data_IF_468129025774
#
_entry.id   IF_468129025774
#
_cell.length_a   1.000
_cell.length_b   1.000
_cell.length_c   1.000
_cell.angle_alpha   90.00
_cell.angle_beta   90.00
_cell.angle_gamma   90.00
#
_symmetry.space_group_name_H-M   'P 1'
#
loop_
_entity.id
_entity.type
_entity.pdbx_description
1 polymer ?
#
# COMPACT_ATOMS: atom_id res chain seq x y z
N UNK A 1 51.69 28.39 13.30
CA UNK A 1 51.61 27.54 12.27
C UNK A 1 52.76 27.59 11.51
N UNK A 2 52.54 28.49 10.51
CA UNK A 2 53.55 29.35 9.35
C UNK A 2 54.71 29.54 10.33
N UNK A 3 55.07 30.22 11.56
CA UNK A 3 56.42 30.65 11.95
C UNK A 3 56.91 29.53 12.51
N UNK A 4 56.35 28.15 12.99
CA UNK A 4 57.06 26.83 13.93
C UNK A 4 57.32 26.31 12.75
N UNK A 5 57.00 25.86 11.63
CA UNK A 5 57.19 25.35 10.11
C UNK A 5 58.86 25.82 9.91
N UNK A 6 58.71 26.48 9.98
CA UNK A 6 60.41 26.85 9.26
C UNK A 6 61.65 26.98 10.11
N UNK A 7 61.45 26.80 11.45
CA UNK A 7 62.47 26.22 12.21
C UNK A 7 63.17 24.59 11.78
N UNK A 8 62.07 23.83 12.03
CA UNK A 8 62.20 22.73 11.54
C UNK A 8 62.91 22.18 10.55
N UNK A 9 63.03 22.91 9.58
CA UNK A 9 63.92 22.52 8.46
C UNK A 9 65.54 22.79 7.85
N UNK A 10 66.20 23.31 9.12
CA UNK A 10 67.40 23.85 8.92
C UNK A 10 68.19 23.19 9.86
N UNK A 11 68.54 21.97 10.49
CA UNK A 11 69.43 21.24 11.62
C UNK A 11 69.52 20.01 11.23
N UNK A 12 70.37 19.68 10.43
CA UNK A 12 71.21 18.18 10.28
C UNK A 12 71.62 17.55 10.95
N UNK A 13 71.77 16.96 12.02
CA UNK A 13 72.19 16.31 13.09
C UNK A 13 71.50 15.26 14.04
N UNK A 14 72.35 14.11 14.57
CA UNK A 14 71.68 13.10 14.61
C UNK A 14 70.78 13.31 15.93
N UNK A 15 70.68 14.40 16.60
CA UNK A 15 70.12 14.95 18.07
C UNK A 15 68.66 15.26 17.24
N UNK A 16 68.65 15.17 15.90
CA UNK A 16 66.64 15.07 15.73
C UNK A 16 65.58 14.43 15.17
N UNK A 17 66.75 13.24 15.72
CA UNK A 17 65.43 11.67 15.56
C UNK A 17 64.69 11.74 16.66
N UNK A 18 64.78 12.31 17.97
CA UNK A 18 63.96 11.78 19.38
C UNK A 18 63.70 13.10 19.62
N UNK A 19 63.78 14.45 18.90
CA UNK A 19 62.82 15.27 18.74
C UNK A 19 61.59 15.25 18.07
N UNK A 20 62.08 14.86 16.90
CA UNK A 20 60.94 14.43 15.58
C UNK A 20 59.86 13.24 16.14
N UNK A 21 60.39 12.43 16.94
CA UNK A 21 59.43 11.64 17.55
C UNK A 21 58.50 11.99 18.87
N UNK A 22 59.31 12.57 19.65
CA UNK A 22 58.19 13.48 20.37
C UNK A 22 57.81 15.29 19.59
N UNK A 23 58.23 15.07 19.00
CA UNK A 23 57.10 16.31 18.28
C UNK A 23 56.03 15.43 17.49
N UNK A 24 55.96 14.17 16.68
CA UNK A 24 54.80 13.60 16.78
C UNK A 24 54.04 12.91 17.35
N UNK A 25 54.35 12.21 18.70
CA UNK A 25 53.74 12.08 19.94
C UNK A 25 52.46 12.84 20.22
N UNK A 26 53.71 14.37 20.62
CA UNK A 26 52.39 15.67 20.55
C UNK A 26 51.87 16.07 19.61
N UNK A 27 51.93 15.81 18.12
CA UNK A 27 51.20 16.51 17.38
C UNK A 27 49.91 15.34 17.26
N UNK A 28 50.08 13.74 17.26
CA UNK A 28 49.15 12.99 17.31
C UNK A 28 48.11 13.24 18.67
N UNK A 29 48.96 13.02 19.99
CA UNK A 29 47.97 13.74 21.11
C UNK A 29 47.25 14.62 21.09
N UNK A 30 47.77 15.97 20.23
CA UNK A 30 46.87 17.10 20.30
C UNK A 30 45.74 16.62 18.93
N UNK A 31 45.85 16.26 17.75
CA UNK A 31 45.13 15.58 17.22
C UNK A 31 43.92 14.68 17.19
N UNK A 32 44.42 13.95 18.43
CA UNK A 32 43.26 13.05 19.19
C UNK A 32 42.62 13.70 20.09
N UNK A 33 43.15 15.07 20.69
CA UNK A 33 42.29 15.66 21.78
C UNK A 33 41.43 16.43 21.11
N UNK A 34 42.16 17.31 19.94
CA UNK A 34 41.31 17.86 19.29
C UNK A 34 40.19 17.08 18.40
N UNK A 35 40.39 16.22 17.78
CA UNK A 35 39.23 15.00 17.32
C UNK A 35 38.63 14.87 18.31
N UNK A 36 38.43 14.51 19.74
CA UNK A 36 37.59 14.05 20.86
C UNK A 36 37.23 15.47 20.81
N UNK A 37 38.25 16.87 20.80
CA UNK A 37 36.70 17.27 21.89
C UNK A 37 35.84 18.24 20.30
N UNK A 38 36.40 18.05 19.03
CA UNK A 38 35.74 17.94 17.97
C UNK A 38 34.48 17.47 17.88
N UNK A 39 34.42 16.01 17.97
CA UNK A 39 33.50 14.99 18.28
C UNK A 39 32.63 15.14 18.91
N UNK A 40 33.23 15.65 20.72
CA UNK A 40 32.20 16.07 21.75
C UNK A 40 31.50 17.32 21.07
N UNK A 41 31.86 18.26 20.72
CA UNK A 41 31.24 19.67 19.58
C UNK A 41 30.31 19.30 19.43
N UNK A 42 30.66 18.05 17.94
CA UNK A 42 29.75 17.66 16.97
C UNK A 42 28.26 16.52 17.72
N UNK A 43 29.07 15.87 18.84
CA UNK A 43 27.79 15.21 19.35
C UNK A 43 27.14 16.41 20.32
N UNK A 44 27.83 17.19 21.26
CA UNK A 44 26.45 18.45 21.51
C UNK A 44 26.06 19.08 20.49
N UNK A 45 26.70 19.43 19.47
CA UNK A 45 25.63 20.12 18.20
C UNK A 45 24.57 18.88 17.57
N UNK A 46 25.02 17.38 17.90
CA UNK A 46 24.26 16.71 17.10
C UNK A 46 22.50 16.47 18.35
N UNK A 47 22.86 16.37 19.50
CA UNK A 47 21.97 16.49 20.66
C UNK A 47 21.74 17.66 20.38
N UNK A 48 21.96 19.21 20.53
CA UNK A 48 20.91 20.34 20.10
C UNK A 48 20.49 20.48 18.73
N UNK A 49 20.47 19.91 17.51
CA UNK A 49 19.91 19.27 16.62
C UNK A 49 19.23 18.72 16.71
N UNK A 50 19.51 17.43 17.43
CA UNK A 50 18.45 16.23 18.00
C UNK A 50 17.34 16.62 18.75
N UNK A 51 17.64 18.02 19.42
CA UNK A 51 16.91 18.35 20.39
C UNK A 51 15.75 19.75 19.61
N UNK A 52 16.31 20.04 18.34
CA UNK A 52 15.32 21.16 17.79
C UNK A 52 14.82 20.61 16.15
N UNK A 53 15.13 19.44 16.55
CA UNK A 53 14.33 18.17 14.98
C UNK A 53 13.58 17.28 15.70
N UNK A 54 13.33 17.35 17.42
CA UNK A 54 12.42 16.54 17.93
C UNK A 54 11.26 17.15 18.11
N UNK A 55 10.64 18.06 17.19
CA UNK A 55 9.33 18.20 17.01
C UNK A 55 8.79 18.27 15.50
N UNK A 56 8.91 16.83 14.89
CA UNK A 56 8.84 16.36 13.36
C UNK A 56 8.43 14.84 13.27
N UNK A 57 8.05 14.59 14.77
CA UNK A 57 7.04 13.74 14.86
C UNK A 57 5.19 13.84 14.45
N UNK A 58 5.36 14.41 13.29
CA UNK A 58 4.28 14.21 12.10
C UNK A 58 3.87 12.53 11.81
N UNK A 59 3.74 11.87 12.80
CA UNK A 59 3.10 10.50 12.53
C UNK A 59 1.99 10.86 11.93
N UNK A 60 1.63 10.55 10.96
CA UNK A 60 0.35 10.45 9.93
C UNK A 60 -0.85 10.11 10.99
N UNK A 61 -1.40 11.14 11.86
CA UNK A 61 -2.89 11.24 11.80
C UNK A 61 -3.56 11.34 10.91
N UNK A 62 -4.33 10.22 10.88
CA UNK A 62 -5.14 9.36 9.48
C UNK A 62 -6.53 10.38 9.29
N UNK A 63 -6.78 10.60 7.94
CA UNK A 63 -8.19 10.96 7.67
C UNK A 63 -9.11 9.99 6.92
N UNK A 64 -10.18 9.87 6.74
CA UNK A 64 -11.43 8.98 6.04
C UNK A 64 -11.15 7.49 6.90
N UNK A 65 -12.52 6.52 6.83
CA UNK A 65 -12.30 5.61 7.84
C UNK A 65 -11.01 5.37 8.87
N UNK A 66 -11.02 6.14 9.79
CA UNK A 66 -10.12 6.80 10.70
C UNK A 66 -9.54 5.93 11.65
N UNK A 67 -8.72 4.98 11.59
CA UNK A 67 -8.55 3.77 12.36
C UNK A 67 -7.17 3.84 13.04
N UNK A 68 -6.35 4.15 13.90
CA UNK A 68 -4.98 4.56 14.58
C UNK A 68 -4.19 3.18 14.16
N UNK A 69 -4.80 1.99 14.29
CA UNK A 69 -3.63 0.92 13.66
C UNK A 69 -3.55 0.99 12.26
N UNK A 70 -4.76 1.33 11.43
CA UNK A 70 -4.14 1.45 10.20
C UNK A 70 -3.01 2.27 9.68
N UNK A 71 -2.37 2.37 8.99
CA UNK A 71 -1.33 3.25 8.46
C UNK A 71 -1.14 3.18 6.76
N UNK A 72 -0.92 4.44 6.48
CA UNK A 72 -0.96 5.34 4.73
C UNK A 72 0.40 5.48 4.44
N UNK A 73 0.94 4.42 3.51
CA UNK A 73 2.25 5.58 2.63
C UNK A 73 2.08 6.82 2.34
N UNK A 74 3.15 7.50 1.99
CA UNK A 74 2.89 8.57 1.04
C UNK A 74 2.13 8.47 -0.26
N UNK A 75 0.73 8.93 -0.55
CA UNK A 75 0.15 9.47 -1.67
C UNK A 75 0.54 10.62 -2.43
N UNK A 76 0.81 10.38 -4.04
CA UNK A 76 0.47 9.33 -4.51
C UNK A 76 1.06 7.94 -4.74
N UNK A 77 0.76 6.77 -4.74
CA UNK A 77 1.56 5.38 -4.85
C UNK A 77 1.34 4.84 -6.39
N UNK A 78 2.15 3.99 -6.60
CA UNK A 78 2.29 3.18 -7.58
C UNK A 78 0.59 2.81 -7.95
N UNK A 79 0.44 2.70 -9.16
CA UNK A 79 -1.21 1.98 -9.72
C UNK A 79 -0.90 0.60 -9.26
N UNK A 80 -0.11 0.17 -9.88
CA UNK A 80 -0.11 -2.14 -9.10
C UNK A 80 0.09 -1.94 -7.71
N UNK A 81 0.78 -1.33 -6.91
CA UNK A 81 0.46 -1.64 -5.36
C UNK A 81 -0.71 -0.73 -4.85
N UNK A 82 -1.27 0.54 -5.46
CA UNK A 82 -2.68 1.21 -4.84
C UNK A 82 -3.40 -0.48 -4.96
N UNK A 83 -3.46 -0.77 -6.20
CA UNK A 83 -4.97 -1.87 -6.84
C UNK A 83 -4.86 -2.82 -5.77
N UNK A 84 -3.57 -3.75 -5.19
CA UNK A 84 -3.41 -4.21 -4.50
C UNK A 84 -3.84 -4.45 -2.94
N UNK A 85 -4.02 -3.09 -2.76
CA UNK A 85 -4.21 -2.64 -0.89
C UNK A 85 -5.79 -2.18 -1.37
N UNK A 86 -5.97 -2.00 -2.02
CA UNK A 86 -7.43 -1.48 -1.94
C UNK A 86 -8.55 -2.97 -2.18
N UNK A 87 -7.87 -3.88 -3.16
CA UNK A 87 -8.64 -5.20 -3.32
C UNK A 87 -8.33 -5.83 -1.94
N UNK A 88 -7.36 -5.83 -1.36
CA UNK A 88 -7.44 -6.07 0.30
C UNK A 88 -7.91 -5.84 1.59
N UNK A 89 -8.24 -4.47 1.14
CA UNK A 89 -9.01 -3.86 2.28
C UNK A 89 -10.75 -4.07 1.85
N UNK A 90 -11.53 -4.00 0.59
CA UNK A 90 -12.49 -4.67 -0.38
C UNK A 90 -12.45 -6.16 0.62
N UNK A 91 -11.64 -6.69 0.79
CA UNK A 91 -12.45 -8.23 0.86
C UNK A 91 -12.27 -8.27 2.63
N UNK A 92 -12.50 -6.90 3.83
CA UNK A 92 -12.32 -7.10 4.89
C UNK A 92 -14.48 -7.32 4.83
N UNK A 93 -14.95 -6.19 4.44
CA UNK A 93 -15.91 -6.54 4.73
C UNK A 93 -17.22 -7.91 3.97
N UNK A 94 -16.28 -8.73 3.22
CA UNK A 94 -16.87 -10.47 3.24
C UNK A 94 -16.84 -11.32 3.75
N UNK A 95 -18.12 -11.75 4.70
CA UNK A 95 -16.94 -12.71 5.77
C UNK A 95 -17.09 -14.03 5.13
N UNK A 96 -17.60 -13.86 4.17
CA UNK A 96 -17.67 -15.71 3.88
C UNK A 96 -17.53 -15.49 1.79
N UNK A 97 -16.36 -15.57 1.49
CA UNK A 97 -15.67 -15.46 0.25
C UNK A 97 -16.71 -16.87 -0.59
N UNK A 98 -17.27 -16.56 -1.65
CA UNK A 98 -17.78 -17.36 -2.60
C UNK A 98 -16.76 -18.65 -2.68
N UNK A 99 -15.69 -18.24 -3.12
CA UNK A 99 -14.00 -19.34 -3.28
C UNK A 99 -13.81 -19.52 -1.82
N UNK A 100 -14.00 -19.53 -0.61
CA UNK A 100 -14.10 -19.88 0.47
C UNK A 100 -12.45 -19.41 0.95
N UNK A 101 -12.00 -17.75 0.52
CA UNK A 101 -10.63 -17.40 0.69
C UNK A 101 -10.66 -17.06 2.04
N UNK A 102 -9.59 -17.25 2.85
CA UNK A 102 -9.28 -16.16 3.71
C UNK A 102 -8.50 -15.23 3.73
N UNK A 103 -8.64 -14.22 4.34
CA UNK A 103 -8.31 -12.77 4.32
C UNK A 103 -7.88 -12.66 5.40
N UNK A 104 -6.33 -12.51 5.47
CA UNK A 104 -5.52 -11.54 7.25
C UNK A 104 -5.99 -10.66 7.55
N UNK A 105 -6.42 -9.72 7.25
CA UNK A 105 -6.76 -8.31 7.22
C UNK A 105 -8.31 -8.55 7.89
N UNK A 106 -9.04 -8.95 7.14
CA UNK A 106 -10.19 -9.38 7.54
C UNK A 106 -9.93 -9.70 9.38
N UNK A 107 -9.11 -10.39 9.64
CA UNK A 107 -8.96 -11.09 10.75
C UNK A 107 -8.34 -10.38 11.76
N UNK A 108 -7.71 -9.61 11.27
CA UNK A 108 -7.10 -8.65 12.21
C UNK A 108 -8.12 -7.61 12.81
N UNK A 109 -9.04 -7.14 11.63
CA UNK A 109 -10.53 -6.36 12.23
C UNK A 109 -11.08 -6.69 12.99
N UNK A 110 -11.52 -8.35 13.18
CA UNK A 110 -12.23 -8.64 14.04
C UNK A 110 -11.80 -8.89 14.95
N UNK A 111 -10.69 -9.36 15.04
CA UNK A 111 -9.96 -9.33 16.31
C UNK A 111 -10.14 -8.25 17.13
N UNK A 112 -9.94 -7.08 16.29
CA UNK A 112 -9.79 -5.46 16.69
C UNK A 112 -11.42 -5.05 17.23
N UNK A 113 -12.33 -5.54 16.97
CA UNK A 113 -13.42 -5.34 16.92
C UNK A 113 -13.90 -6.14 18.19
N UNK A 114 -13.82 -7.15 18.62
CA UNK A 114 -14.09 -8.47 19.67
C UNK A 114 -13.15 -7.48 20.97
N UNK A 115 -11.68 -6.86 20.82
CA UNK A 115 -11.08 -6.41 21.88
C UNK A 115 -11.50 -4.99 22.24
N UNK A 116 -11.88 -4.29 21.15
CA UNK A 116 -12.62 -3.01 21.63
C UNK A 116 -14.30 -3.11 22.21
N UNK A 117 -14.76 -4.42 21.89
CA UNK A 117 -16.07 -5.35 22.59
C UNK A 117 -15.90 -5.29 23.85
N UNK A 118 -15.18 -6.11 24.40
CA UNK A 118 -15.00 -6.33 25.99
C UNK A 118 -14.54 -4.92 26.74
N UNK A 119 -13.32 -4.10 26.11
CA UNK A 119 -12.79 -2.60 26.51
C UNK A 119 -14.13 -2.26 27.26
N UNK A 120 -15.62 -1.74 26.00
CA UNK A 120 -16.43 -1.09 26.28
C UNK A 120 -17.59 -2.11 27.23
N UNK A 121 -17.78 -3.15 27.30
CA UNK A 121 -18.17 -3.76 28.87
C UNK A 121 -17.59 -3.63 29.66
N UNK A 122 -15.95 -3.40 30.00
CA UNK A 122 -15.59 -3.24 31.55
C UNK A 122 -15.30 -1.63 31.40
N UNK A 123 -15.38 -0.69 30.52
CA UNK A 123 -15.60 0.41 31.25
C UNK A 123 -15.70 1.45 30.04
N UNK A 124 -16.64 2.60 30.10
CA UNK A 124 -16.65 3.41 29.23
C UNK A 124 -15.54 4.23 27.99
N UNK A 125 -15.58 3.38 27.16
CA UNK A 125 -15.20 3.75 26.07
C UNK A 125 -14.04 5.37 26.00
N UNK A 126 -12.53 5.50 25.64
CA UNK A 126 -12.17 7.21 25.73
C UNK A 126 -12.75 7.47 24.01
N UNK A 127 -12.68 8.75 23.48
CA UNK A 127 -12.93 9.51 22.53
C UNK A 127 -12.49 8.66 20.85
N UNK A 128 -10.57 8.47 21.52
CA UNK A 128 -9.92 7.61 20.46
C UNK A 128 -10.36 5.67 20.07
N UNK A 129 -11.11 5.64 21.51
CA UNK A 129 -11.40 4.22 21.21
C UNK A 129 -12.50 4.18 20.90
N UNK A 130 -13.13 5.10 20.95
CA UNK A 130 -15.08 4.97 20.32
C UNK A 130 -14.56 5.28 18.58
N UNK A 131 -13.72 5.73 18.09
CA UNK A 131 -13.05 6.35 17.15
C UNK A 131 -12.75 5.21 16.18
N UNK A 132 -12.22 4.43 16.79
CA UNK A 132 -11.33 3.40 16.28
C UNK A 132 -12.22 2.10 16.31
N UNK A 133 -12.73 2.02 17.02
CA UNK A 133 -13.90 0.98 16.92
C UNK A 133 -14.77 0.83 16.36
N UNK A 134 -15.23 2.38 15.73
CA UNK A 134 -16.59 2.88 15.14
C UNK A 134 -15.88 2.20 13.14
N UNK A 135 -13.97 2.86 13.04
CA UNK A 135 -13.86 2.84 11.93
C UNK A 135 -13.67 0.61 11.62
N UNK A 136 -13.33 0.35 12.91
CA UNK A 136 -13.42 -1.26 12.76
C UNK A 136 -14.51 -2.06 12.23
N UNK A 137 -15.69 -1.17 12.90
CA UNK A 137 -17.14 -2.17 12.37
C UNK A 137 -17.42 -1.64 10.84
N UNK A 138 -16.62 0.16 10.66
CA UNK A 138 -16.71 0.34 8.95
C UNK A 138 -16.38 -0.33 8.38
N UNK A 139 -14.94 -1.27 8.51
CA UNK A 139 -14.48 -1.73 7.70
C UNK A 139 -15.01 -3.03 7.60
N UNK A 140 -15.61 -3.71 8.36
CA UNK A 140 -16.03 -5.29 8.31
C UNK A 140 -17.86 -4.42 8.30
N UNK A 141 -17.76 -3.56 7.54
CA UNK A 141 -19.37 -3.68 6.95
C UNK A 141 -20.30 -3.79 7.86
N UNK A 142 -20.72 -3.27 9.43
CA UNK A 142 -20.97 -3.29 10.46
C UNK A 142 -21.60 -2.05 10.42
N UNK A 143 -22.13 -1.41 9.71
CA UNK A 143 -22.38 0.13 9.63
C UNK A 143 -23.63 1.01 11.17
N UNK A 144 -24.36 -0.34 11.39
CA UNK A 144 -25.35 0.03 12.00
C UNK A 144 -24.89 0.08 13.54
N UNK A 145 -23.95 -0.93 13.81
CA UNK A 145 -23.09 -0.65 15.26
C UNK A 145 -21.79 -0.08 15.30
N UNK A 146 -21.38 0.64 13.68
CA UNK A 146 -20.76 1.57 14.26
C UNK A 146 -21.49 3.11 14.52
N UNK A 147 -22.47 3.00 14.12
CA UNK A 147 -23.31 4.51 14.63
C UNK A 147 -23.86 4.15 16.16
N UNK A 148 -24.32 2.89 16.39
CA UNK A 148 -24.23 2.95 17.94
C UNK A 148 -23.51 3.22 19.12
N UNK A 149 -21.74 3.16 18.19
CA UNK A 149 -21.05 3.50 18.69
C UNK A 149 -20.24 5.27 18.83
N UNK A 150 -20.32 5.48 17.46
CA UNK A 150 -20.05 6.63 17.47
C UNK A 150 -21.19 7.97 17.50
N UNK A 151 -22.27 7.81 17.16
CA UNK A 151 -23.33 8.63 17.82
C UNK A 151 -23.44 9.33 19.39
N UNK A 152 -23.29 8.25 20.14
CA UNK A 152 -22.65 9.10 21.59
C UNK A 152 -21.28 9.43 21.53
N UNK A 153 -20.65 8.62 21.22
CA UNK A 153 -19.08 9.45 21.82
C UNK A 153 -19.24 10.81 20.95
N UNK A 154 -19.33 11.35 20.25
CA UNK A 154 -19.31 12.11 19.17
C UNK A 154 -20.42 13.59 20.13
N UNK A 155 -21.28 12.73 20.51
CA UNK A 155 -22.22 14.08 21.05
C UNK A 155 -21.24 14.46 22.67
N UNK A 156 -20.21 13.26 23.04
CA UNK A 156 -19.88 13.51 24.59
C UNK A 156 -18.10 14.37 24.39
N UNK A 157 -17.58 14.28 22.82
CA UNK A 157 -16.78 14.51 22.12
C UNK A 157 -16.61 15.75 21.10
N UNK A 158 -17.58 16.59 21.07
CA UNK A 158 -18.19 17.20 19.82
C UNK A 158 -16.85 17.81 19.20
N UNK A 159 -15.41 18.28 19.75
CA UNK A 159 -14.43 18.63 18.81
C UNK A 159 -13.19 17.69 18.57
N UNK A 160 -14.11 16.15 18.40
CA UNK A 160 -13.13 15.07 17.89
C UNK A 160 -13.14 14.93 16.56
N UNK A 161 -12.36 15.36 15.73
CA UNK A 161 -12.43 14.85 14.41
C UNK A 161 -12.40 13.86 13.83
N UNK A 162 -11.95 12.36 14.66
CA UNK A 162 -11.82 10.92 13.51
C UNK A 162 -13.22 10.61 14.38
N UNK A 163 -14.16 11.45 14.89
CA UNK A 163 -15.64 10.99 15.69
C UNK A 163 -16.35 11.22 14.67
N UNK A 164 -16.33 12.62 14.26
CA UNK A 164 -17.23 13.47 12.86
C UNK A 164 -16.90 12.53 11.88
N UNK A 165 -15.67 12.04 11.13
CA UNK A 165 -15.39 11.71 10.11
C UNK A 165 -15.71 10.62 10.04
N UNK A 166 -15.87 9.49 10.90
CA UNK A 166 -16.05 8.20 10.75
C UNK A 166 -17.39 8.49 11.03
N UNK A 167 -18.53 8.98 11.48
CA UNK A 167 -19.97 9.38 11.56
C UNK A 167 -20.43 9.41 10.27
N UNK A 168 -19.87 10.32 9.55
CA UNK A 168 -20.05 11.07 8.40
C UNK A 168 -19.88 10.00 7.34
N UNK A 169 -18.61 8.97 7.31
CA UNK A 169 -18.50 8.10 6.50
C UNK A 169 -19.44 6.83 6.52
N UNK A 170 -20.10 6.52 7.92
CA UNK A 170 -21.22 5.42 8.63
C UNK A 170 -22.34 5.98 8.12
N UNK A 171 -22.74 7.16 8.18
CA UNK A 171 -24.00 7.17 7.47
C UNK A 171 -23.91 7.30 6.18
N UNK A 172 -22.55 7.76 5.11
CA UNK A 172 -22.67 8.20 3.57
C UNK A 172 -23.30 6.09 3.39
N UNK A 173 -22.37 5.25 3.92
CA UNK A 173 -22.78 4.06 3.31
C UNK A 173 -23.92 3.66 3.42
N UNK A 174 -24.73 3.96 5.13
CA UNK A 174 -26.16 3.65 5.04
C UNK A 174 -26.71 4.24 4.18
N UNK A 175 -26.40 5.57 3.40
CA UNK A 175 -27.53 6.11 2.07
C UNK A 175 -28.41 7.31 3.02
N UNK A 176 -28.02 7.36 4.16
CA UNK A 176 -28.45 8.88 4.58
C UNK A 176 -27.71 10.40 4.65
N UNK A 177 -27.72 10.68 3.03
CA UNK A 177 -26.49 11.62 2.95
C UNK A 177 -26.96 13.01 3.79
N UNK A 178 -28.04 13.14 4.20
CA UNK A 178 -28.04 14.51 4.68
C UNK A 178 -27.42 14.73 5.87
N UNK A 179 -27.48 13.36 6.85
CA UNK A 179 -26.64 13.29 8.28
C UNK A 179 -25.50 13.47 7.72
N UNK A 180 -24.99 12.52 7.08
CA UNK A 180 -23.25 12.48 6.00
C UNK A 180 -22.99 13.41 5.93
N UNK A 181 -23.65 14.85 5.28
CA UNK A 181 -22.90 15.61 5.06
C UNK A 181 -23.02 16.99 6.23
N UNK A 182 -23.66 16.54 7.41
CA UNK A 182 -23.53 17.40 8.77
C UNK A 182 -22.59 17.19 9.47
N UNK A 183 -22.04 15.65 9.56
CA UNK A 183 -20.95 14.90 10.17
C UNK A 183 -19.69 15.36 9.52
N UNK A 184 -19.61 15.19 8.25
CA UNK A 184 -18.39 15.70 7.06
C UNK A 184 -18.21 17.39 7.08
N UNK A 185 -19.15 17.98 7.35
CA UNK A 185 -18.79 19.40 7.62
C UNK A 185 -18.40 19.65 9.00
N UNK A 186 -18.68 19.21 9.87
CA UNK A 186 -17.90 18.97 11.29
C UNK A 186 -16.39 18.68 11.12
N UNK A 187 -16.46 17.32 10.61
CA UNK A 187 -15.01 16.76 10.14
C UNK A 187 -13.95 17.71 9.13
N UNK A 188 -14.71 18.32 8.60
CA UNK A 188 -13.85 19.51 7.81
C UNK A 188 -13.36 20.87 8.48
N UNK A 189 -14.33 20.81 9.68
CA UNK A 189 -14.32 22.08 10.21
C UNK A 189 -12.82 21.72 11.43
N UNK A 190 -12.71 20.34 12.32
CA UNK A 190 -11.92 19.72 13.28
C UNK A 190 -10.80 19.05 12.34
N UNK A 191 -10.77 18.87 11.25
CA UNK A 191 -9.74 18.38 10.52
C UNK A 191 -7.99 19.27 10.24
N UNK A 192 -7.37 18.30 11.03
CA UNK A 192 -6.25 18.36 10.91
C UNK A 192 -5.52 19.13 9.46
N UNK A 193 -4.02 19.70 9.38
CA UNK A 193 -4.07 20.65 8.29
C UNK A 193 -3.89 19.29 7.35
N UNK A 194 -2.86 17.80 7.70
CA UNK A 194 -2.37 17.07 6.87
C UNK A 194 -4.17 16.18 5.99
N UNK A 195 -5.20 16.42 6.46
CA UNK A 195 -6.62 15.87 5.96
C UNK A 195 -7.64 17.12 5.45
N UNK A 196 -7.24 18.03 5.85
CA UNK A 196 -8.17 19.00 5.68
C UNK A 196 -8.97 19.09 4.08
N UNK A 197 -7.70 18.86 3.25
CA UNK A 197 -7.87 18.46 1.87
C UNK A 197 -9.07 17.37 1.41
N UNK A 198 -8.33 15.82 1.92
CA UNK A 198 -9.23 15.17 1.45
C UNK A 198 -10.50 14.70 2.03
N UNK A 199 -10.56 15.85 3.46
CA UNK A 199 -12.22 15.81 3.80
C UNK A 199 -12.98 16.67 3.09
N UNK A 200 -12.39 17.92 2.46
CA UNK A 200 -12.97 18.67 1.57
C UNK A 200 -14.20 17.65 0.64
N UNK A 201 -13.00 17.09 0.27
CA UNK A 201 -13.06 16.40 -1.30
C UNK A 201 -14.34 15.52 -1.01
N UNK A 202 -14.40 14.40 0.14
CA UNK A 202 -15.33 13.97 1.07
C UNK A 202 -16.38 14.37 0.95
N UNK A 203 -16.45 15.29 1.50
CA UNK A 203 -17.51 16.11 1.55
C UNK A 203 -18.06 16.42 0.39
N UNK A 204 -17.50 17.50 -0.61
CA UNK A 204 -17.70 17.24 -2.43
C UNK A 204 -18.57 15.88 -2.27
N UNK A 205 -18.01 14.78 -2.80
CA UNK A 205 -18.38 13.41 -3.42
C UNK A 205 -19.66 13.11 -2.30
N UNK A 206 -19.94 13.34 -1.19
CA UNK A 206 -21.09 13.54 -0.42
C UNK A 206 -22.30 14.18 -1.01
N UNK A 207 -22.02 15.37 -1.51
CA UNK A 207 -23.04 16.38 -1.71
C UNK A 207 -23.21 15.67 -3.14
N UNK A 208 -22.40 15.81 -4.14
CA UNK A 208 -22.62 15.01 -4.80
C UNK A 208 -23.51 14.41 -5.66
N UNK A 209 -23.29 13.09 -4.72
CA UNK A 209 -23.89 11.63 -4.41
C UNK A 209 -25.59 12.39 -3.89
N UNK A 210 -25.55 13.00 -2.94
CA UNK A 210 -26.97 13.47 -2.25
C UNK A 210 -28.21 14.26 -3.02
N UNK A 211 -27.29 15.65 -4.41
CA UNK A 211 -27.75 15.84 -4.81
C UNK A 211 -28.03 15.01 -6.37
N UNK A 212 -27.45 13.79 -6.88
CA UNK A 212 -28.15 12.24 -7.72
C UNK A 212 -29.97 12.25 -7.73
N UNK A 213 -30.40 12.81 -8.43
CA UNK A 213 -32.23 11.94 -7.84
C UNK A 213 -32.42 10.63 -8.02
N UNK A 214 -32.69 10.37 -7.32
CA UNK A 214 -33.17 8.84 -6.86
C UNK A 214 -33.71 7.90 -8.28
N UNK A 215 -32.83 7.10 -8.71
CA UNK A 215 -33.61 6.58 -9.79
C UNK A 215 -32.91 7.23 -11.67
N UNK A 216 -31.98 7.96 -11.39
CA UNK A 216 -31.17 8.23 -12.66
C UNK A 216 -29.99 7.29 -12.27
N UNK A 217 -29.76 6.51 -13.74
CA UNK A 217 -29.15 5.75 -13.80
C UNK A 217 -27.48 6.62 -13.35
N UNK A 218 -26.55 6.29 -12.39
CA UNK A 218 -25.34 6.90 -12.13
C UNK A 218 -25.02 7.26 -13.32
N UNK A 219 -24.80 8.44 -14.21
CA UNK A 219 -24.68 9.28 -15.20
C UNK A 219 -23.56 9.26 -15.67
N UNK A 220 -22.37 8.91 -14.66
CA UNK A 220 -20.60 9.00 -15.23
C UNK A 220 -20.11 8.74 -14.20
N UNK A 221 -18.42 9.34 -14.30
CA UNK A 221 -17.49 9.71 -13.36
C UNK A 221 -18.33 10.62 -12.27
N UNK A 222 -17.20 11.11 -11.25
CA UNK A 222 -18.06 12.12 -10.31
C UNK A 222 -17.45 12.77 -10.65
N UNK A 223 -17.97 14.17 -11.15
CA UNK A 223 -17.02 15.77 -10.76
C UNK A 223 -16.65 15.96 -9.69
N UNK A 224 -15.79 15.50 -9.37
CA UNK A 224 -14.63 15.53 -8.07
C UNK A 224 -14.11 17.08 -8.53
N UNK A 225 -13.45 17.03 -9.35
CA UNK A 225 -12.46 18.14 -9.80
C UNK A 225 -13.04 19.54 -10.70
N UNK A 226 -14.33 19.42 -10.74
CA UNK A 226 -14.84 20.58 -11.50
C UNK A 226 -14.40 20.38 -13.12
N UNK A 227 -14.06 19.30 -13.58
CA UNK A 227 -13.80 18.76 -15.16
C UNK A 227 -15.13 17.68 -15.71
N UNK A 228 -14.83 18.04 -16.96
CA UNK A 228 -15.66 17.11 -17.40
C UNK A 228 -14.81 16.01 -17.75
N UNK A 229 -15.17 14.79 -18.14
CA UNK A 229 -14.48 13.30 -18.23
C UNK A 229 -14.60 12.91 -19.71
N UNK A 230 -15.27 13.69 -20.62
CA UNK A 230 -15.62 13.68 -22.21
C UNK A 230 -14.07 13.48 -22.75
N UNK A 231 -14.24 12.99 -23.88
CA UNK A 231 -12.67 13.12 -24.59
C UNK A 231 -11.67 11.91 -25.30
N UNK A 232 -10.73 12.08 -25.97
CA UNK A 232 -10.41 10.91 -26.57
C UNK A 232 -9.67 9.75 -25.74
N UNK A 233 -9.10 8.92 -25.56
CA UNK A 233 -8.75 7.69 -24.87
C UNK A 233 -7.23 8.42 -25.36
N UNK A 234 -5.85 8.62 -24.35
CA UNK A 234 -4.29 9.05 -24.64
C UNK A 234 -4.56 10.39 -23.40
N UNK A 235 -2.93 10.83 -23.64
CA UNK A 235 -2.76 11.89 -21.79
C UNK A 235 -3.44 13.10 -22.80
N UNK A 236 -4.25 14.18 -21.39
CA UNK A 236 -5.02 15.17 -22.05
C UNK A 236 -3.65 16.60 -22.50
N UNK A 237 -4.60 17.11 -23.44
CA UNK A 237 -3.75 18.24 -23.49
C UNK A 237 -3.69 19.11 -22.73
N UNK A 238 -2.41 20.01 -22.41
CA UNK A 238 -1.80 20.64 -20.61
C UNK A 238 -2.58 21.71 -20.24
N UNK A 239 -3.13 22.20 -21.20
CA UNK A 239 -4.45 23.38 -20.77
C UNK A 239 -5.11 22.30 -20.00
N UNK A 240 -6.03 21.42 -20.13
CA UNK A 240 -6.80 20.73 -19.78
C UNK A 240 -6.23 20.24 -18.19
N UNK A 241 -4.96 19.95 -18.66
CA UNK A 241 -4.48 18.99 -17.30
C UNK A 241 -4.35 19.97 -15.91
N UNK A 242 -3.43 21.03 -16.59
CA UNK A 242 -3.58 22.43 -15.47
C UNK A 242 -4.80 23.02 -14.73
N UNK A 243 -5.94 22.27 -15.33
CA UNK A 243 -7.36 22.64 -14.44
C UNK A 243 -7.31 21.56 -13.54
N UNK A 244 -6.50 20.21 -13.75
CA UNK A 244 -7.03 19.29 -12.10
C UNK A 244 -5.77 19.84 -11.26
N UNK A 245 -6.32 19.62 -10.34
CA UNK A 245 -5.36 20.15 -8.71
C UNK A 245 -4.16 19.14 -8.92
N UNK A 246 -2.97 19.34 -8.39
CA UNK A 246 -1.77 18.94 -8.35
C UNK A 246 -1.60 17.94 -7.57
N UNK A 247 -2.63 17.57 -6.88
CA UNK A 247 -2.82 16.02 -6.22
C UNK A 247 -4.29 15.35 -6.47
N UNK A 248 -4.56 15.74 -7.44
CA UNK A 248 -5.66 14.46 -7.95
C UNK A 248 -5.98 13.51 -7.89
N UNK A 249 -4.77 12.54 -7.79
CA UNK A 249 -4.19 11.36 -8.06
C UNK A 249 -4.59 10.91 -6.30
N UNK A 250 -3.70 11.73 -5.48
CA UNK A 250 -3.55 11.50 -4.40
C UNK A 250 -4.90 11.51 -3.32
N UNK A 251 -5.59 12.44 -3.76
CA UNK A 251 -6.87 12.72 -3.54
C UNK A 251 -7.67 11.18 -3.62
N UNK A 252 -8.13 11.51 -5.44
CA UNK A 252 -8.93 9.92 -5.37
C UNK A 252 -7.94 8.21 -4.92
N UNK A 253 -7.45 8.53 -4.95
CA UNK A 253 -6.54 7.57 -4.52
C UNK A 253 -7.35 7.22 -3.03
N UNK A 254 -7.13 8.11 -1.74
CA UNK A 254 -7.42 8.05 -0.86
C UNK A 254 -8.72 7.97 -0.45
N UNK A 255 -9.26 9.02 -1.41
CA UNK A 255 -11.04 8.57 -1.24
C UNK A 255 -11.71 7.03 -1.05
N UNK A 256 -10.57 5.94 -2.20
CA UNK A 256 -10.69 5.20 -2.83
C UNK A 256 -10.17 4.08 -1.63
N UNK A 257 -8.88 4.15 -1.07
CA UNK A 257 -8.60 3.43 0.42
C UNK A 257 -9.65 3.49 1.42
N UNK A 258 -10.50 4.99 1.68
CA UNK A 258 -11.53 4.57 2.44
C UNK A 258 -12.67 4.17 2.16
N UNK A 259 -13.09 4.26 0.83
CA UNK A 259 -14.36 3.58 0.05
C UNK A 259 -14.35 2.39 -0.50
N UNK A 260 -13.41 1.20 -0.66
CA UNK A 260 -12.93 0.51 -1.25
C UNK A 260 -13.99 -0.18 -1.95
N UNK A 261 -15.34 -0.27 -1.48
CA UNK A 261 -16.36 -0.63 -2.28
C UNK A 261 -16.96 -0.29 -3.42
N UNK A 262 -17.00 1.37 -3.43
CA UNK A 262 -17.04 2.62 -4.31
C UNK A 262 -16.41 2.61 -6.02
N UNK A 263 -16.91 1.60 -6.47
CA UNK A 263 -16.51 1.15 -7.99
C UNK A 263 -16.13 2.33 -8.60
N UNK A 264 -17.16 4.08 -8.43
CA UNK A 264 -16.67 4.96 -9.39
C UNK A 264 -15.50 5.75 -8.58
N UNK A 265 -15.25 5.68 -7.44
CA UNK A 265 -13.99 6.22 -7.26
C UNK A 265 -12.29 5.33 -8.45
N UNK A 266 -12.60 4.10 -8.06
CA UNK A 266 -11.73 3.39 -8.97
C UNK A 266 -11.95 3.76 -10.51
N UNK A 267 -12.99 4.39 -10.93
CA UNK A 267 -13.21 4.50 -12.46
C UNK A 267 -12.31 6.19 -12.53
N UNK A 268 -12.87 6.70 -11.69
CA UNK A 268 -12.45 7.98 -11.25
C UNK A 268 -10.55 8.25 -11.77
N UNK A 269 -9.81 6.74 -10.86
CA UNK A 269 -8.33 6.81 -10.78
C UNK A 269 -7.90 6.57 -12.36
N UNK A 270 -9.19 5.99 -13.02
CA UNK A 270 -8.23 4.91 -14.64
C UNK A 270 -8.82 6.43 -15.48
N UNK A 271 -9.62 7.38 -15.47
CA UNK A 271 -10.14 8.97 -15.94
C UNK A 271 -8.17 9.54 -15.83
N UNK A 272 -7.93 9.74 -14.84
CA UNK A 272 -6.80 9.96 -14.04
C UNK A 272 -5.81 9.86 -14.74
N UNK A 273 -5.43 8.54 -14.64
CA UNK A 273 -4.39 7.91 -15.31
C UNK A 273 -4.16 7.92 -16.60
N UNK A 274 -5.61 7.84 -17.81
CA UNK A 274 -5.39 8.21 -18.72
C UNK A 274 -5.00 9.77 -19.07
N UNK A 275 -5.46 11.05 -18.33
CA UNK A 275 -5.10 11.77 -18.36
C UNK A 275 -3.49 12.59 -18.42
N UNK A 276 -2.65 11.61 -17.16
CA UNK A 276 -1.56 11.15 -17.44
C UNK A 276 -0.51 10.64 -18.59
N UNK A 277 -1.58 9.93 -19.07
CA UNK A 277 -1.20 9.07 -20.27
C UNK A 277 -0.53 7.47 -19.98
N UNK A 278 -1.21 7.31 -19.03
CA UNK A 278 -1.02 5.78 -18.26
C UNK A 278 -2.43 4.77 -19.13
N UNK A 279 -2.68 5.19 -20.20
CA UNK A 279 -3.69 4.41 -20.55
C UNK A 279 -4.03 2.84 -20.73
N UNK A 280 -2.60 2.11 -20.50
CA UNK A 280 -2.92 0.74 -20.64
C UNK A 280 -3.77 0.62 -18.92
N UNK A 281 -3.06 1.13 -18.11
CA UNK A 281 -3.18 0.99 -16.93
C UNK A 281 -4.81 1.56 -16.73
N UNK A 282 -5.15 2.44 -17.36
CA UNK A 282 -6.44 2.98 -17.16
C UNK A 282 -7.59 2.16 -17.97
N UNK A 283 -6.98 1.37 -19.19
CA UNK A 283 -8.11 0.41 -19.63
C UNK A 283 -8.03 -1.12 -18.47
N UNK A 284 -7.00 -1.60 -18.03
CA UNK A 284 -7.31 -2.35 -17.37
C UNK A 284 -8.14 -1.91 -15.74
N UNK A 285 -7.84 -1.05 -15.51
CA UNK A 285 -8.82 -0.55 -14.22
C UNK A 285 -10.19 -0.49 -14.46
N UNK A 286 -10.36 -0.02 -16.05
CA UNK A 286 -11.84 0.22 -16.34
C UNK A 286 -12.27 -1.14 -16.14
N UNK A 287 -11.83 -2.17 -16.80
CA UNK A 287 -11.93 -3.41 -16.95
C UNK A 287 -12.09 -4.11 -15.48
N UNK A 288 -11.62 -3.83 -15.03
CA UNK A 288 -11.89 -4.64 -13.46
C UNK A 288 -13.21 -3.44 -12.93
N UNK A 289 -13.51 -2.49 -13.03
CA UNK A 289 -14.52 -1.56 -12.40
C UNK A 289 -15.72 -2.05 -13.12
N UNK A 290 -15.99 -3.06 -14.64
CA UNK A 290 -17.19 -3.63 -14.91
C UNK A 290 -17.09 -5.30 -14.01
N UNK A 291 -16.12 -5.73 -13.88
CA UNK A 291 -16.42 -7.21 -13.68
C UNK A 291 -16.52 -7.38 -12.27
N UNK A 292 -15.89 -6.17 -11.45
CA UNK A 292 -16.09 -6.69 -9.84
C UNK A 292 -17.06 -5.71 -9.18
N UNK A 293 -17.86 -4.26 -10.18
CA UNK A 293 -18.36 -3.52 -9.21
C UNK A 293 -19.57 -3.12 -10.01
N UNK A 294 -19.69 -4.37 -11.42
CA UNK A 294 -20.83 -4.13 -12.59
C UNK A 294 -20.80 -2.59 -13.26
N UNK A 295 -19.95 -2.15 -13.10
CA UNK A 295 -19.77 -0.79 -13.92
C UNK A 295 -20.40 -0.43 -15.60
N UNK A 296 -21.41 -1.35 -16.22
CA UNK A 296 -21.52 -2.00 -17.59
C UNK A 296 -22.83 -1.11 -17.86
N UNK A 297 -23.20 -0.04 -17.80
CA UNK A 297 -24.35 1.27 -18.79
C UNK A 297 -23.36 1.07 -19.63
N UNK A 298 -24.55 1.52 -20.79
CA UNK A 298 -24.23 2.24 -22.15
C UNK A 298 -23.09 2.90 -22.44
N UNK A 299 -22.88 3.99 -21.80
CA UNK A 299 -21.88 4.65 -22.29
C UNK A 299 -20.75 4.75 -21.06
N UNK A 300 -20.84 4.07 -20.01
CA UNK A 300 -19.50 3.64 -19.24
C UNK A 300 -19.08 2.46 -20.55
N UNK A 301 -19.52 1.63 -21.12
CA UNK A 301 -18.90 0.56 -21.61
C UNK A 301 -18.82 1.26 -22.90
N UNK A 302 -18.95 2.25 -23.71
CA UNK A 302 -18.81 2.98 -24.99
C UNK A 302 -17.41 3.42 -24.39
N UNK A 303 -17.55 3.82 -23.55
CA UNK A 303 -16.12 4.67 -22.76
C UNK A 303 -14.96 3.72 -23.00
N UNK A 304 -15.32 2.84 -22.20
CA UNK A 304 -14.03 1.44 -21.72
C UNK A 304 -13.42 1.05 -23.31
N UNK A 305 -14.76 0.61 -24.25
CA UNK A 305 -13.84 0.36 -25.33
C UNK A 305 -13.27 1.47 -25.98
N UNK A 306 -13.31 2.74 -25.85
CA UNK A 306 -11.93 3.55 -26.41
C UNK A 306 -11.35 3.76 -25.45
N UNK A 307 -10.68 2.80 -24.31
CA UNK A 307 -9.59 2.93 -23.76
C UNK A 307 -9.02 1.34 -24.21
N UNK A 308 -9.66 0.80 -24.08
CA UNK A 308 -9.22 -1.13 -24.87
C UNK A 308 -8.46 -0.47 -26.25
N UNK A 309 -9.16 0.16 -27.23
CA UNK A 309 -8.48 0.21 -28.41
C UNK A 309 -7.32 1.58 -28.56
N UNK A 310 -7.15 2.33 -27.77
CA UNK A 310 -5.88 3.03 -27.23
C UNK A 310 -5.01 2.08 -26.88
N UNK A 311 -4.87 1.51 -25.77
CA UNK A 311 -4.07 1.16 -25.17
C UNK A 311 -3.60 -0.36 -25.93
N UNK A 312 -4.25 -1.10 -26.90
CA UNK A 312 -4.13 -2.04 -27.85
C UNK A 312 -3.04 -1.46 -28.82
N UNK A 313 -2.91 -0.40 -29.40
CA UNK A 313 -2.26 0.45 -30.17
C UNK A 313 -1.13 0.78 -29.20
N UNK A 314 -1.04 1.25 -28.34
CA UNK A 314 0.35 1.23 -27.16
C UNK A 314 0.95 -0.04 -27.16
N UNK A 315 0.20 -1.13 -27.06
CA UNK A 315 1.22 -2.06 -27.06
C UNK A 315 2.00 -2.57 -28.46
N UNK A 316 1.66 -2.30 -29.47
CA UNK A 316 2.02 -2.57 -30.48
C UNK A 316 3.30 -1.63 -30.91
N UNK A 317 3.70 -0.47 -30.27
CA UNK A 317 4.08 0.62 -30.55
C UNK A 317 4.62 1.12 -29.36
N UNK A 318 6.45 0.50 -28.87
CA UNK A 318 6.95 0.42 -27.51
C UNK A 318 7.33 2.27 -27.02
N UNK A 319 6.55 3.39 -27.48
CA UNK A 319 6.85 4.77 -26.94
C UNK A 319 5.95 4.99 -26.01
N UNK A 320 5.74 4.74 -24.48
CA UNK A 320 5.33 4.95 -23.50
C UNK A 320 5.87 5.93 -22.57
N UNK A 321 5.35 7.40 -22.53
CA UNK A 321 5.73 8.32 -22.03
C UNK A 321 4.25 9.05 -20.65
N UNK A 322 4.64 8.05 -19.65
CA UNK A 322 4.37 8.59 -18.46
C UNK A 322 4.47 9.82 -17.70
N UNK A 323 3.80 10.38 -17.04
CA UNK A 323 3.99 11.68 -16.52
C UNK A 323 3.54 12.02 -15.26
N UNK A 324 2.88 10.43 -14.55
CA UNK A 324 2.97 10.17 -13.20
C UNK A 324 4.09 10.06 -12.52
N UNK A 325 4.08 10.65 -11.30
CA UNK A 325 5.20 10.61 -10.47
C UNK A 325 4.48 10.02 -9.12
N UNK A 326 5.00 8.68 -8.97
CA UNK A 326 4.90 8.15 -7.65
C UNK A 326 5.40 8.58 -6.21
N UNK A 327 4.88 8.52 -5.47
CA UNK A 327 5.56 8.79 -4.02
C UNK A 327 5.75 7.79 -3.22
N UNK A 328 5.37 6.45 -3.26
CA UNK A 328 5.30 5.35 -2.96
C UNK A 328 5.18 3.80 -3.74
N UNK A 329 5.63 2.86 -3.39
CA UNK A 329 5.00 1.70 -4.19
C UNK A 329 4.07 1.76 -3.62
N UNK A 330 3.25 1.31 -2.69
CA UNK A 330 2.22 1.01 -1.93
C UNK A 330 1.46 1.62 -0.84
N UNK A 331 0.43 1.86 -1.18
CA UNK A 331 -0.34 3.00 -0.08
C UNK A 331 -0.80 2.41 1.14
N UNK A 332 -0.55 1.55 1.78
CA UNK A 332 -0.89 0.35 2.97
C UNK A 332 0.63 0.26 3.42
N UNK A 333 1.43 0.53 4.52
CA UNK A 333 2.51 0.36 5.61
C UNK A 333 1.67 -1.11 6.03
N UNK A 334 2.19 -2.02 5.11
CA UNK A 334 1.67 -3.50 6.05
C UNK A 334 3.00 -3.73 6.77
N UNK A 335 3.27 -3.24 8.13
CA UNK A 335 4.41 -3.93 8.85
C UNK A 335 4.28 -5.20 8.46
N UNK A 336 4.58 -5.93 7.56
CA UNK A 336 4.75 -7.60 8.01
C UNK A 336 5.60 -7.75 9.22
N UNK A 337 4.98 -7.77 10.22
CA UNK A 337 5.31 -8.44 11.55
C UNK A 337 5.68 -10.27 11.48
N UNK A 338 6.96 -10.33 10.87
CA UNK A 338 7.33 -11.96 10.93
C UNK A 338 7.06 -12.51 12.01
N UNK A 339 7.02 -11.96 13.70
CA UNK A 339 7.17 -12.06 14.83
C UNK A 339 5.70 -12.70 15.22
N UNK A 340 4.84 -12.28 14.34
CA UNK A 340 2.91 -12.74 15.00
C UNK A 340 3.41 -14.14 13.94
N UNK A 341 3.89 -14.59 13.15
CA UNK A 341 3.69 -15.86 12.65
C UNK A 341 3.89 -16.99 13.54
N UNK A 342 3.51 -17.90 13.28
CA UNK A 342 3.88 -19.49 14.44
C UNK A 342 5.33 -20.12 13.34
N UNK A 343 6.30 -20.19 14.79
CA UNK A 343 7.08 -20.60 14.80
C UNK A 343 7.15 -22.02 13.20
N UNK A 344 8.10 -22.07 12.25
CA UNK A 344 7.94 -22.99 11.24
C UNK A 344 7.89 -24.61 11.61
N UNK A 345 6.93 -24.94 11.11
CA UNK A 345 6.34 -26.79 11.45
C UNK A 345 7.03 -27.41 11.55
N UNK A 346 7.42 -28.63 12.45
CA UNK A 346 8.45 -29.37 12.66
C UNK A 346 7.46 -31.21 11.99
N UNK A 347 6.45 -30.44 11.46
CA UNK A 347 5.42 -32.01 11.54
C UNK A 347 4.61 -31.53 10.63
N UNK A 348 4.87 -30.75 9.26
CA UNK A 348 4.09 -30.86 7.86
C UNK A 348 4.43 -29.39 7.31
N UNK A 349 3.69 -28.99 6.53
CA UNK A 349 4.33 -28.13 5.44
C UNK A 349 3.33 -26.37 6.82
N UNK A 350 4.74 -25.61 6.21
CA UNK A 350 4.63 -24.32 6.72
C UNK A 350 3.76 -23.19 5.94
N UNK A 351 2.49 -23.09 6.19
CA UNK A 351 1.47 -21.70 5.78
C UNK A 351 2.32 -20.85 4.91
N UNK A 352 2.81 -20.44 3.79
CA UNK A 352 3.62 -19.37 3.66
C UNK A 352 2.80 -18.32 2.97
N UNK A 353 2.55 -17.10 4.15
CA UNK A 353 1.80 -16.15 3.99
C UNK A 353 2.45 -14.89 2.47
N UNK A 354 1.38 -14.56 1.20
CA UNK A 354 1.91 -13.89 0.75
C UNK A 354 2.48 -12.42 1.12
N UNK A 355 2.39 -11.54 1.69
CA UNK A 355 2.81 -10.58 2.28
C UNK A 355 4.09 -11.00 3.02
N UNK A 356 4.62 -12.03 3.39
CA UNK A 356 5.88 -12.06 3.37
C UNK A 356 6.98 -12.59 2.37
N UNK A 357 6.48 -12.92 0.93
CA UNK A 357 7.16 -12.96 0.20
C UNK A 357 7.01 -11.60 -0.44
N UNK A 358 6.10 -10.77 -0.36
CA UNK A 358 6.46 -8.87 -0.68
C UNK A 358 6.86 -8.35 0.43
N UNK A 359 7.20 -8.62 1.05
CA UNK A 359 8.46 -8.08 1.95
C UNK A 359 10.00 -8.33 1.54
N UNK A 360 10.13 -9.05 0.64
CA UNK A 360 11.48 -8.94 0.11
C UNK A 360 11.69 -7.58 -0.93
N UNK A 361 12.64 -7.02 -0.76
CA UNK A 361 13.33 -5.90 -0.64
C UNK A 361 14.35 -5.71 -1.54
N UNK A 362 14.64 -5.11 -2.48
CA UNK A 362 15.86 -4.75 -3.52
C UNK A 362 16.68 -3.44 -2.59
N UNK A 363 17.92 -3.67 -2.64
CA UNK A 363 18.75 -2.88 -2.27
C UNK A 363 19.48 -2.35 -3.46
N UNK A 364 20.01 -1.24 -3.21
CA UNK A 364 20.90 -0.27 -4.47
C UNK A 364 22.39 -0.93 -4.50
N UNK A 365 21.76 -1.51 -6.14
CA UNK A 365 22.78 -2.48 -6.99
C UNK A 365 21.65 -3.91 -6.85
N UNK A 366 20.96 -4.24 -6.71
CA UNK A 366 20.21 -5.14 -6.71
C UNK A 366 20.16 -6.54 -6.03
N UNK A 367 20.75 -6.35 -5.20
CA UNK A 367 21.03 -7.01 -3.62
C UNK A 367 19.67 -6.89 -3.22
N UNK A 368 19.26 -8.40 -3.03
CA UNK A 368 17.98 -8.63 -2.48
C UNK A 368 18.00 -9.07 -1.33
N UNK A 369 17.27 -8.40 -0.41
CA UNK A 369 17.02 -8.97 0.68
C UNK A 369 15.86 -9.54 1.35
N UNK A 370 15.84 -10.31 1.93
CA UNK A 370 15.11 -11.61 2.31
C UNK A 370 14.45 -11.23 3.53
N UNK A 371 13.29 -11.04 4.12
CA UNK A 371 12.96 -11.59 5.69
C UNK A 371 13.07 -12.49 6.37
N UNK A 372 14.02 -12.44 7.60
CA UNK A 372 14.25 -13.42 8.24
C UNK A 372 13.79 -14.71 8.25
N UNK A 373 12.27 -14.63 8.87
CA UNK A 373 11.68 -15.91 8.57
C UNK A 373 11.41 -16.90 7.43
N UNK A 374 11.55 -16.00 5.91
CA UNK A 374 11.71 -16.36 4.63
C UNK A 374 13.06 -17.14 4.61
N UNK A 375 14.39 -16.40 5.43
CA UNK A 375 15.43 -17.19 4.99
C UNK A 375 15.31 -18.57 5.91
N UNK A 376 14.33 -18.46 6.95
CA UNK A 376 14.53 -19.71 7.82
C UNK A 376 14.08 -20.98 7.27
N UNK A 377 13.01 -20.65 6.14
CA UNK A 377 11.89 -21.44 5.35
C UNK A 377 12.58 -22.06 3.99
N UNK A 378 14.01 -21.01 3.95
CA UNK A 378 14.52 -21.92 2.86
C UNK A 378 15.22 -23.08 2.85
N UNK A 379 14.68 -24.24 1.79
CA UNK A 379 14.80 -25.58 1.87
C UNK A 379 13.63 -26.44 2.64
N UNK A 380 12.73 -25.78 3.58
CA UNK A 380 11.62 -26.57 4.11
C UNK A 380 10.16 -26.86 3.48
N UNK A 381 9.27 -27.37 3.60
CA UNK A 381 8.26 -28.18 3.11
C UNK A 381 7.20 -26.64 3.74
N UNK A 382 6.38 -25.78 2.72
CA UNK A 382 5.91 -24.69 2.74
C UNK A 382 4.44 -25.22 2.00
N UNK A 383 3.25 -24.55 2.56
CA UNK A 383 1.97 -24.50 1.71
C UNK A 383 1.72 -23.28 1.48
N UNK A 384 1.32 -22.61 0.03
CA UNK A 384 1.08 -21.34 -0.64
C UNK A 384 -0.07 -21.33 -1.09
N UNK A 385 -1.61 -20.50 -1.10
CA UNK A 385 -2.58 -20.63 -1.98
C UNK A 385 -2.17 -19.77 -3.14
N UNK A 386 -2.23 -19.96 -4.60
CA UNK A 386 -2.50 -18.73 -5.69
C UNK A 386 -2.94 -19.50 -6.46
N UNK A 387 -2.74 -18.55 -7.77
CA UNK A 387 -3.73 -19.34 -8.79
C UNK A 387 -2.56 -19.44 -10.05
N UNK A 388 -2.68 -20.51 -10.44
CA UNK A 388 -1.78 -20.95 -11.82
C UNK A 388 -1.40 -20.47 -13.00
N UNK A 389 -0.48 -19.92 -13.37
CA UNK A 389 0.09 -19.77 -14.77
C UNK A 389 0.91 -19.95 -15.48
N UNK A 390 -0.09 -20.96 -16.18
CA UNK A 390 0.88 -22.38 -17.59
C UNK A 390 2.02 -21.15 -17.68
N UNK A 391 3.00 -21.65 -17.94
CA UNK A 391 4.46 -21.06 -19.14
C UNK A 391 4.21 -21.24 -20.55
N UNK A 392 3.34 -22.33 -20.49
CA UNK A 392 3.13 -22.50 -22.07
C UNK A 392 1.85 -23.41 -22.56
N UNK A 393 1.48 -23.68 -23.54
CA UNK A 393 0.37 -24.69 -24.37
C UNK A 393 -0.13 -25.38 -23.93
N UNK A 394 0.58 -26.28 -23.21
CA UNK A 394 0.36 -27.99 -22.71
C UNK A 394 -0.65 -28.06 -21.85
N UNK A 395 -2.05 -28.88 -22.07
CA UNK A 395 -2.68 -29.08 -21.10
C UNK A 395 -2.39 -29.18 -19.92
N UNK A 396 -1.53 -30.08 -19.67
CA UNK A 396 -0.90 -30.79 -18.28
C UNK A 396 0.26 -30.59 -18.40
N UNK A 397 0.47 -29.24 -17.77
CA UNK A 397 1.88 -28.55 -17.35
C UNK A 397 2.83 -29.55 -16.14
N UNK A 398 4.07 -29.54 -16.07
CA UNK A 398 4.93 -30.19 -15.08
C UNK A 398 5.27 -28.73 -14.04
N UNK A 399 5.66 -27.29 -14.81
CA UNK A 399 6.14 -26.26 -14.23
C UNK A 399 5.00 -25.00 -14.91
N UNK A 400 4.97 -23.97 -13.99
CA UNK A 400 3.93 -23.34 -13.76
C UNK A 400 4.42 -22.12 -12.71
N UNK A 401 3.95 -21.22 -13.17
CA UNK A 401 4.30 -19.85 -12.09
C UNK A 401 2.69 -19.71 -11.43
N UNK A 402 2.94 -19.46 -10.04
CA UNK A 402 1.78 -19.57 -9.00
C UNK A 402 1.98 -17.75 -8.42
N UNK A 403 0.63 -17.43 -8.85
CA UNK A 403 0.64 -15.55 -8.55
C UNK A 403 -0.63 -15.53 -7.20
N UNK A 404 -0.18 -14.67 -6.46
CA UNK A 404 -1.02 -14.39 -5.59
C UNK A 404 -2.09 -14.03 -6.44
N UNK A 405 -2.74 -13.54 -7.26
CA UNK A 405 -3.94 -13.55 -7.69
C UNK A 405 -4.05 -13.89 -9.52
N UNK A 406 -5.12 -14.08 -9.66
CA UNK A 406 -5.10 -14.92 -11.19
C UNK A 406 -5.11 -14.04 -12.11
N UNK A 407 -3.97 -14.89 -13.14
CA UNK A 407 -3.73 -13.83 -14.65
C UNK A 407 -5.22 -13.66 -15.30
N UNK A 408 -5.28 -12.85 -15.40
CA UNK A 408 -6.71 -12.33 -16.18
C UNK A 408 -7.50 -11.64 -15.39
N UNK A 409 -7.01 -11.52 -14.25
CA UNK A 409 -7.22 -10.10 -13.28
C UNK A 409 -6.41 -9.05 -13.98
N UNK A 410 -7.38 -7.86 -14.69
CA UNK A 410 -6.94 -6.92 -15.57
C UNK A 410 -6.04 -5.96 -14.80
N UNK A 411 -6.42 -5.81 -13.60
CA UNK A 411 -5.68 -4.58 -12.48
C UNK A 411 -3.94 -4.77 -12.59
N UNK A 412 -3.73 -6.17 -12.75
CA UNK A 412 -2.77 -6.80 -12.83
C UNK A 412 -1.62 -6.77 -13.99
N UNK A 413 -0.81 -5.40 -14.12
CA UNK A 413 0.24 -5.25 -14.89
C UNK A 413 1.33 -6.85 -14.81
N UNK A 414 2.35 -6.62 -15.65
CA UNK A 414 3.46 -7.97 -14.94
C UNK A 414 3.68 -8.32 -13.76
N UNK A 415 3.62 -9.39 -12.91
CA UNK A 415 3.54 -9.35 -11.42
C UNK A 415 5.38 -8.66 -11.39
N UNK A 416 5.53 -8.06 -10.37
CA UNK A 416 7.18 -7.72 -10.24
C UNK A 416 7.22 -8.86 -9.40
N UNK A 417 9.02 -9.33 -9.33
CA UNK A 417 9.47 -10.80 -9.36
C UNK A 417 8.82 -11.18 -7.65
N UNK A 418 8.64 -10.14 -7.01
CA UNK A 418 8.64 -10.56 -5.70
C UNK A 418 6.86 -11.36 -5.35
N UNK A 419 6.21 -11.53 -6.58
CA UNK A 419 4.64 -11.67 -6.28
C UNK A 419 4.58 -12.83 -7.85
N UNK A 420 5.72 -13.56 -7.91
CA UNK A 420 5.79 -14.70 -8.35
C UNK A 420 6.30 -15.58 -7.90
N UNK A 421 5.99 -17.12 -8.01
CA UNK A 421 6.62 -18.31 -7.14
C UNK A 421 6.40 -18.96 -8.78
N UNK A 422 7.76 -19.74 -8.49
CA UNK A 422 8.00 -20.00 -9.45
C UNK A 422 7.42 -22.17 -9.22
N UNK A 423 7.15 -22.60 -9.68
CA UNK A 423 6.63 -23.94 -8.82
C UNK A 423 7.10 -25.33 -10.11
N UNK A 424 7.88 -26.44 -9.62
CA UNK A 424 8.03 -27.72 -10.39
C UNK A 424 7.39 -28.79 -9.50
N UNK A 425 6.43 -29.26 -9.99
CA UNK A 425 6.12 -30.26 -9.80
C UNK A 425 7.20 -31.96 -9.03
N UNK A 426 6.46 -32.73 -8.20
CA UNK A 426 7.22 -33.84 -8.02
C UNK A 426 7.32 -34.84 -9.68
N UNK A 427 8.60 -35.16 -9.88
CA UNK A 427 9.04 -35.84 -11.07
C UNK A 427 7.81 -36.97 -11.49
N UNK A 428 7.30 -36.75 -12.60
CA UNK A 428 6.27 -37.70 -13.47
C UNK A 428 4.89 -37.36 -12.75
N UNK A 429 4.42 -36.51 -11.96
CA UNK A 429 3.39 -35.45 -12.21
C UNK A 429 3.31 -34.25 -12.64
N UNK A 430 2.01 -34.55 -13.44
CA UNK A 430 1.09 -33.54 -14.02
C UNK A 430 -0.30 -32.86 -13.21
N UNK A 431 -0.91 -31.30 -13.51
CA UNK A 431 -1.89 -31.12 -13.60
C UNK A 431 -2.67 -30.34 -14.68
N UNK A 432 -4.03 -30.90 -14.54
CA UNK A 432 -4.76 -29.81 -16.09
C UNK A 432 -4.95 -28.81 -15.27
N UNK A 433 -4.67 -27.74 -16.98
CA UNK A 433 -4.85 -26.07 -16.57
C UNK A 433 -6.22 -25.78 -15.30
N UNK A 434 -5.81 -25.03 -14.18
CA UNK A 434 -6.78 -24.51 -13.67
C UNK A 434 -6.93 -23.50 -13.20
N UNK A 435 -8.09 -22.60 -13.43
CA UNK A 435 -8.70 -20.78 -13.17
C UNK A 435 -8.81 -20.78 -11.70
N UNK A 436 -9.01 -21.69 -10.55
CA UNK A 436 -9.66 -21.57 -9.16
C UNK A 436 -8.50 -21.64 -8.54
N UNK A 437 -8.07 -20.81 -7.16
CA UNK A 437 -7.52 -20.82 -5.97
C UNK A 437 -7.17 -22.49 -5.91
N UNK A 438 -5.76 -22.29 -6.13
CA UNK A 438 -5.15 -24.09 -5.65
C UNK A 438 -3.67 -23.65 -4.35
N UNK A 439 -4.07 -25.11 -3.80
CA UNK A 439 -2.93 -24.82 -2.44
C UNK A 439 -1.99 -25.56 -3.24
N UNK A 440 -0.54 -25.05 -3.41
CA UNK A 440 0.61 -25.41 -3.73
C UNK A 440 1.39 -26.49 -2.57
N UNK A 441 1.59 -27.09 -2.31
CA UNK A 441 2.70 -27.76 -0.83
C UNK A 441 4.32 -28.09 -2.01
N UNK A 442 5.03 -27.44 -1.05
CA UNK A 442 6.54 -28.19 -1.77
C UNK A 442 7.85 -27.46 -1.23
N UNK A 443 8.46 -27.71 -1.59
CA UNK A 443 9.90 -27.27 -1.10
C UNK A 443 10.19 -25.71 -1.12
N UNK A 444 10.39 -24.88 -0.28
CA UNK A 444 10.98 -23.62 -0.99
C UNK A 444 12.75 -23.58 -1.11
N UNK A 445 12.59 -22.93 -2.15
CA UNK A 445 13.64 -22.16 -2.48
C UNK A 445 14.18 -20.65 -2.95
N UNK A 446 14.41 -19.87 -1.78
CA UNK A 446 15.44 -18.73 -2.09
C UNK A 446 16.61 -18.32 -3.27
N UNK A 447 16.03 -17.78 -4.38
CA UNK A 447 17.04 -17.25 -5.29
C UNK A 447 18.13 -15.91 -5.08
N UNK A 448 19.14 -16.05 -4.31
CA UNK A 448 19.89 -15.15 -3.80
C UNK A 448 20.20 -14.60 -4.55
N UNK A 449 21.46 -14.92 -5.99
CA UNK A 449 22.62 -14.56 -6.85
C UNK A 449 22.03 -14.54 -8.01
N UNK A 450 21.31 -15.06 -8.71
CA UNK A 450 21.20 -15.33 -10.39
C UNK A 450 20.07 -14.40 -10.54
N UNK A 451 20.37 -13.48 -11.09
CA UNK A 451 19.42 -12.33 -12.13
C UNK A 451 18.64 -12.78 -12.93
N UNK A 452 18.48 -14.27 -13.76
CA UNK A 452 17.92 -14.98 -14.63
C UNK A 452 17.05 -15.73 -13.93
N UNK A 453 17.09 -16.31 -12.82
CA UNK A 453 16.38 -17.11 -11.48
C UNK A 453 15.16 -16.60 -11.41
N UNK A 454 13.83 -16.95 -10.72
CA UNK A 454 12.59 -16.66 -10.26
C UNK A 454 13.22 -16.59 -8.15
N UNK A 455 12.36 -15.73 -7.70
CA UNK A 455 13.10 -15.22 -6.20
C UNK A 455 12.52 -16.07 -5.38
N UNK A 456 11.65 -17.08 -6.00
CA UNK A 456 10.95 -17.77 -4.97
C UNK A 456 10.78 -19.12 -6.16
N UNK A 457 10.86 -20.32 -5.64
CA UNK A 457 10.94 -21.91 -6.51
C UNK A 457 10.43 -22.69 -5.13
N UNK A 458 9.16 -23.37 -5.72
CA UNK A 458 8.62 -24.97 -5.05
C UNK A 458 9.45 -25.57 -5.92
N UNK A 459 10.19 -26.72 -5.09
CA UNK A 459 10.31 -27.99 -5.84
C UNK A 459 9.37 -28.72 -5.44
N UNK A 460 9.45 -30.08 -6.19
CA UNK A 460 8.81 -31.48 -5.73
C UNK A 460 7.46 -31.05 -5.50
N UNK A 461 6.85 -30.37 -6.11
CA UNK A 461 5.51 -29.69 -5.12
C UNK A 461 4.40 -30.67 -5.63
N UNK A 462 3.23 -30.40 -4.89
CA UNK A 462 2.05 -31.28 -4.88
C UNK A 462 0.66 -30.04 -4.76
N UNK A 463 -0.17 -30.48 -6.36
CA UNK A 463 -1.07 -29.56 -5.58
C UNK A 463 -2.61 -30.62 -5.56
N UNK A 464 -3.50 -29.28 -4.38
CA UNK A 464 -4.54 -30.00 -3.44
C UNK A 464 -5.61 -28.72 -3.76
N UNK A 465 -6.81 -28.99 -3.75
CA UNK A 465 -8.03 -27.89 -3.42
C UNK A 465 -7.85 -27.50 -2.06
N UNK A 466 -7.96 -25.99 -2.28
CA UNK A 466 -8.34 -25.38 -0.58
C UNK A 466 -8.99 -26.41 -0.02
N UNK A 467 -9.23 -26.54 1.18
CA UNK A 467 -10.04 -27.00 1.95
C UNK A 467 -10.54 -25.98 3.00
#
# INVERSE_FOLDING_TARGET
MRKFLCCLLSETGEASHLRRQRAFLFLFAFISVAYRLAYRLFALCGVVVGLLLGLADGGAVQAGVHYSAEKYAPLPSRWRGFLLDHRALRTIAVERPADGGFSPLRQEYVTAAVHYQRLARQRPLTAHESADYGAVLIRLGRWNEALAVLAPAARRWPDHFALHANLGTAWQLQGEWDRAVEALQEAVRLAPPAWKRYEEYHLKLVRLRRAEKRGTTARGVDDLFGVSWDGPAGPWPEQRRQALPPDAVAIAQQLALWLPQDGRLLWLLAELANADGEVIVAAAMLDGCVTEFGLNSPALRARRLLFRAEAEKLRQHAKHQSRFRPRSSRPLLQTFDEQLLPPPRSDGPTPLPWPLLAATSFGDRGTIHFPDYLRRLDGRLVSLNGFMHPLGDQPQPQEFLLLEYPVGCWFCETPEPNGLVYVRLADGRQIDKRRDLILVTGRLRLNHDNPEAFLFTLEEAVVAQPQ
#
